data_IF_480892487267
#
_entry.id   IF_480892487267
#
_cell.length_a   1.000
_cell.length_b   1.000
_cell.length_c   1.000
_cell.angle_alpha   90.00
_cell.angle_beta   90.00
_cell.angle_gamma   90.00
#
_symmetry.space_group_name_H-M   'P 1'
#
loop_
_entity.id
_entity.type
_entity.pdbx_description
1 polymer ?
#
# COMPACT_ATOMS: atom_id res chain seq x y z
N UNK A 1 13.59 5.68 -22.68
CA UNK A 1 14.87 7.13 -22.73
C UNK A 1 14.21 7.03 -21.31
N UNK A 2 15.55 7.46 -20.10
CA UNK A 2 15.11 7.87 -18.89
C UNK A 2 14.64 9.36 -18.63
N UNK A 3 13.36 9.29 -18.49
CA UNK A 3 12.79 10.84 -18.64
C UNK A 3 13.58 11.50 -17.02
N UNK A 4 14.12 12.40 -17.24
CA UNK A 4 15.29 13.22 -16.22
C UNK A 4 13.92 13.66 -15.48
N UNK A 5 13.41 13.61 -14.69
CA UNK A 5 11.87 14.05 -14.19
C UNK A 5 12.74 14.97 -12.71
N UNK A 6 12.92 16.47 -12.90
CA UNK A 6 12.93 17.43 -11.80
C UNK A 6 11.54 17.18 -10.79
N UNK A 7 11.11 16.23 -10.21
CA UNK A 7 9.97 16.04 -9.12
C UNK A 7 10.56 16.88 -8.12
N UNK A 8 9.19 17.99 -7.90
CA UNK A 8 9.61 18.50 -5.95
C UNK A 8 7.91 18.62 -5.95
N UNK A 9 7.87 17.61 -5.31
CA UNK A 9 6.20 17.85 -4.87
C UNK A 9 6.37 18.46 -3.35
N UNK A 10 7.18 18.73 -2.83
CA UNK A 10 7.20 19.76 -1.72
C UNK A 10 7.32 19.04 0.00
N UNK A 11 6.85 18.15 -0.38
CA UNK A 11 6.69 16.90 0.78
C UNK A 11 7.00 15.61 0.34
N UNK A 12 7.32 15.05 1.40
CA UNK A 12 8.02 13.74 1.43
C UNK A 12 6.89 12.80 1.25
N UNK A 13 6.66 11.75 0.57
CA UNK A 13 5.61 11.00 0.00
C UNK A 13 5.87 9.51 0.36
N UNK A 14 4.58 8.92 0.88
CA UNK A 14 4.42 7.63 1.48
C UNK A 14 3.70 6.91 0.53
N UNK A 15 4.67 5.91 -0.08
CA UNK A 15 3.33 4.26 -1.39
C UNK A 15 3.02 3.60 -0.04
N UNK A 16 1.34 3.51 -0.05
CA UNK A 16 1.00 2.59 1.09
C UNK A 16 0.39 1.44 0.24
N UNK A 17 0.14 -0.06 0.98
CA UNK A 17 -0.52 -0.84 1.00
C UNK A 17 -0.95 -2.17 1.56
N UNK A 18 -2.07 -2.18 2.13
CA UNK A 18 -2.39 -3.20 2.95
C UNK A 18 -2.92 -4.61 2.50
N UNK A 19 -2.44 -5.66 2.89
CA UNK A 19 -3.21 -7.17 2.73
C UNK A 19 -4.09 -7.57 4.13
N UNK A 20 -5.42 -7.97 3.73
CA UNK A 20 -6.29 -8.16 5.14
C UNK A 20 -6.88 -9.40 4.67
N UNK A 21 -7.49 -10.15 5.98
CA UNK A 21 -8.47 -11.10 5.98
C UNK A 21 -9.26 -11.29 5.00
N UNK A 22 -9.84 -10.07 4.54
CA UNK A 22 -10.67 -9.81 3.66
C UNK A 22 -11.51 -8.50 3.17
N UNK A 23 -12.39 -7.90 2.27
CA UNK A 23 -12.88 -6.93 2.08
C UNK A 23 -14.26 -5.37 2.82
N UNK A 24 -14.20 -6.41 3.91
CA UNK A 24 -14.74 -5.21 4.90
C UNK A 24 -14.36 -5.29 5.83
N UNK A 25 -13.97 -3.59 5.71
CA UNK A 25 -13.62 -3.07 7.13
C UNK A 25 -13.85 -2.96 8.31
N UNK A 26 -13.59 -3.06 9.48
CA UNK A 26 -14.55 -3.86 10.81
C UNK A 26 -14.81 -4.70 11.19
N UNK A 27 -15.02 -5.37 10.13
CA UNK A 27 -15.28 -7.40 10.08
C UNK A 27 -13.95 -7.58 9.87
N UNK A 28 -13.38 -7.77 8.76
CA UNK A 28 -11.97 -8.24 8.49
C UNK A 28 -10.73 -7.16 9.00
N UNK A 29 -10.01 -7.79 9.03
CA UNK A 29 -8.67 -7.73 9.62
C UNK A 29 -7.19 -7.11 8.69
N UNK A 30 -6.36 -6.53 9.38
CA UNK A 30 -4.45 -6.11 8.89
C UNK A 30 -4.24 -7.03 8.88
N UNK A 31 -3.35 -8.16 7.78
CA UNK A 31 -2.55 -8.81 7.89
C UNK A 31 -0.92 -8.49 7.95
N UNK A 32 -1.01 -7.10 6.64
CA UNK A 32 0.18 -7.06 6.17
C UNK A 32 0.04 -5.36 6.04
N UNK A 33 1.40 -4.75 6.48
CA UNK A 33 1.34 -3.09 6.08
C UNK A 33 3.16 -2.97 5.28
N UNK A 34 2.72 -2.59 4.44
CA UNK A 34 4.04 -2.04 3.51
C UNK A 34 3.83 -0.90 2.86
N UNK A 35 5.51 -0.51 3.22
CA UNK A 35 4.82 1.46 2.83
C UNK A 35 6.55 1.69 2.27
N UNK A 36 6.56 2.59 1.16
CA UNK A 36 7.90 3.06 0.85
C UNK A 36 7.70 4.69 1.11
N UNK A 37 8.77 5.01 1.60
CA UNK A 37 8.78 6.48 2.10
C UNK A 37 10.00 7.24 1.15
N UNK A 38 9.26 8.32 0.23
CA UNK A 38 10.49 9.15 -0.43
C UNK A 38 10.62 10.31 0.28
N UNK A 39 11.52 11.06 -0.60
CA UNK A 39 11.68 12.91 -0.48
C UNK A 39 10.83 13.36 -1.29
N UNK A 40 10.78 14.50 -0.90
CA UNK A 40 9.91 15.53 -2.04
C UNK A 40 10.71 15.36 -3.59
N UNK A 41 11.88 14.55 -3.90
CA UNK A 41 12.14 14.50 -5.22
C UNK A 41 11.99 13.21 -5.81
N UNK A 42 11.05 11.89 -5.22
CA UNK A 42 11.09 10.66 -5.49
C UNK A 42 11.93 9.76 -4.91
N UNK A 43 12.99 10.33 -4.39
CA UNK A 43 14.03 9.19 -3.55
C UNK A 43 13.80 8.71 -2.67
N UNK A 44 13.50 7.31 -2.88
CA UNK A 44 13.62 6.25 -1.67
C UNK A 44 14.43 6.77 -0.38
N UNK A 45 13.86 6.93 0.70
CA UNK A 45 14.64 6.94 1.94
C UNK A 45 14.21 6.51 2.98
N UNK A 46 12.94 5.62 2.74
CA UNK A 46 12.84 4.40 4.01
C UNK A 46 11.99 3.63 3.26
N UNK A 47 11.26 2.58 3.76
CA UNK A 47 10.71 1.27 3.81
C UNK A 47 10.05 0.90 5.48
N UNK A 48 8.73 0.50 5.23
CA UNK A 48 8.29 -0.19 6.31
C UNK A 48 7.83 -1.36 5.93
N UNK A 49 7.39 -2.42 6.87
CA UNK A 49 7.57 -3.74 6.45
C UNK A 49 7.02 -4.39 7.45
N UNK A 50 5.49 -4.75 7.79
CA UNK A 50 5.19 -5.90 9.18
C UNK A 50 3.94 -6.24 8.93
N UNK A 51 4.33 -7.87 9.51
CA UNK A 51 3.00 -8.63 9.19
C UNK A 51 2.61 -8.12 10.52
N UNK A 52 1.20 -8.71 10.60
CA UNK A 52 0.14 -8.58 11.80
C UNK A 52 -0.51 -9.38 12.19
N UNK A 53 -0.67 -9.57 13.51
CA UNK A 53 -1.79 -10.75 14.02
C UNK A 53 -3.32 -10.15 14.07
N UNK A 54 -4.06 -10.61 13.25
CA UNK A 54 -5.19 -10.57 12.93
C UNK A 54 -5.90 -10.47 14.30
N UNK A 55 -5.70 -11.45 14.86
CA UNK A 55 -6.13 -12.45 16.04
C UNK A 55 -7.79 -12.69 15.39
N UNK A 56 -8.15 -13.43 14.03
CA UNK A 56 -9.19 -14.06 13.47
C UNK A 56 -7.88 -14.70 12.66
N UNK A 57 -8.83 -16.01 12.12
CA UNK A 57 -7.89 -17.28 10.79
C UNK A 57 -7.93 -16.35 9.76
N UNK A 58 -7.15 -16.50 8.78
CA UNK A 58 -7.50 -16.32 7.63
C UNK A 58 -7.96 -17.07 6.51
N UNK A 59 -8.81 -17.05 5.79
CA UNK A 59 -9.09 -18.21 5.25
C UNK A 59 -8.09 -18.63 3.58
N UNK A 60 -8.33 -19.74 3.37
CA UNK A 60 -7.60 -20.31 2.21
C UNK A 60 -7.20 -19.41 1.13
N UNK A 61 -8.62 -19.01 0.81
CA UNK A 61 -8.41 -17.72 -0.40
C UNK A 61 -6.89 -16.72 -0.09
N UNK A 62 -7.38 -16.07 1.08
CA UNK A 62 -6.55 -15.04 1.64
C UNK A 62 -4.67 -15.60 1.59
N UNK A 63 -4.83 -16.78 1.97
CA UNK A 63 -3.38 -17.83 2.37
C UNK A 63 -2.49 -17.73 0.90
N UNK A 64 -3.43 -18.16 -0.06
CA UNK A 64 -3.28 -18.91 -1.43
C UNK A 64 -2.67 -17.29 -2.30
N UNK A 65 -3.68 -16.05 -2.17
CA UNK A 65 -3.72 -15.44 -2.59
C UNK A 65 -2.37 -14.38 -2.21
N UNK A 66 -2.01 -14.31 -1.28
CA UNK A 66 -1.09 -13.69 -0.91
C UNK A 66 0.44 -13.93 -0.19
N UNK A 67 0.15 -15.24 -0.11
CA UNK A 67 0.94 -16.79 0.74
C UNK A 67 1.63 -15.92 2.26
N UNK A 68 0.56 -15.76 2.84
CA UNK A 68 0.71 -14.95 4.34
C UNK A 68 0.19 -16.22 4.82
N UNK A 69 0.58 -16.88 5.79
CA UNK A 69 -0.56 -18.08 6.64
C UNK A 69 -0.55 -18.08 7.88
N UNK A 70 -1.63 -18.35 8.75
CA UNK A 70 -2.10 -18.38 9.69
C UNK A 70 -0.74 -18.19 10.86
N UNK A 71 -0.11 -19.41 10.46
CA UNK A 71 0.90 -19.51 11.46
C UNK A 71 2.23 -18.29 11.26
N UNK A 72 2.46 -17.87 10.31
CA UNK A 72 2.79 -16.73 10.11
C UNK A 72 2.29 -15.28 11.12
N UNK A 73 1.15 -15.16 10.68
CA UNK A 73 0.58 -13.64 11.44
C UNK A 73 0.49 -14.14 13.19
N UNK A 74 0.74 -15.21 13.64
CA UNK A 74 0.08 -15.82 14.21
C UNK A 74 1.13 -15.61 15.60
N UNK A 75 2.34 -15.27 14.83
CA UNK A 75 3.68 -14.84 15.55
C UNK A 75 3.93 -13.66 15.35
N UNK A 76 3.03 -12.76 14.68
CA UNK A 76 3.70 -11.53 14.93
C UNK A 76 2.65 -10.60 15.67
N UNK A 77 3.46 -9.27 15.57
CA UNK A 77 3.07 -8.31 16.56
C UNK A 77 1.16 -7.89 16.34
N UNK A 78 0.57 -7.28 16.86
CA UNK A 78 -0.92 -6.78 16.85
C UNK A 78 -0.49 -5.52 16.40
N UNK A 79 -1.84 -5.58 16.06
CA UNK A 79 -1.93 -3.74 15.02
C UNK A 79 -1.46 -2.62 16.23
N UNK A 80 -2.36 -2.92 17.65
CA UNK A 80 -1.88 -1.87 18.33
C UNK A 80 -0.54 -1.62 18.99
N UNK A 81 0.93 -2.59 18.68
CA UNK A 81 1.59 -2.33 19.10
C UNK A 81 2.41 -2.39 17.64
N UNK A 82 2.19 -2.36 16.82
CA UNK A 82 3.12 -1.74 15.35
C UNK A 82 2.25 -0.22 14.87
N UNK A 83 1.17 0.08 15.64
CA UNK A 83 0.84 1.36 14.91
C UNK A 83 1.44 3.00 15.16
N UNK A 84 2.10 2.93 16.47
CA UNK A 84 2.58 3.60 16.54
C UNK A 84 4.09 4.37 15.76
N UNK A 85 4.89 3.15 15.41
CA UNK A 85 5.74 3.12 14.64
C UNK A 85 5.77 3.43 13.44
N UNK A 86 4.38 3.06 12.37
CA UNK A 86 4.09 3.06 11.54
C UNK A 86 3.34 4.71 11.19
N UNK A 87 2.64 4.99 11.95
CA UNK A 87 2.04 6.17 12.35
C UNK A 87 3.18 7.56 11.98
N UNK A 88 4.54 7.38 13.09
CA UNK A 88 6.18 7.56 13.04
C UNK A 88 6.52 7.60 11.64
N UNK A 89 6.69 6.93 11.12
CA UNK A 89 7.00 6.67 9.60
C UNK A 89 6.56 7.45 8.44
N UNK A 90 5.08 7.56 8.51
CA UNK A 90 3.87 8.25 7.68
C UNK A 90 4.67 9.86 7.77
N UNK A 91 4.65 10.04 9.61
CA UNK A 91 4.59 11.38 9.28
C UNK A 91 3.82 12.52 8.99
N UNK A 92 4.03 13.57 8.00
CA UNK A 92 3.53 14.36 7.51
C UNK A 92 3.88 14.62 6.02
N UNK A 93 4.12 12.90 5.68
CA UNK A 93 3.75 12.69 4.31
C UNK A 93 2.61 12.65 3.44
N UNK A 94 2.95 12.80 1.87
CA UNK A 94 1.56 12.74 1.41
C UNK A 94 1.42 11.49 1.06
N UNK A 95 0.28 10.68 1.34
CA UNK A 95 0.02 9.02 0.68
C UNK A 95 -0.25 8.91 -0.15
N UNK A 96 0.15 7.77 -0.89
CA UNK A 96 -0.06 7.64 -2.12
C UNK A 96 -0.06 5.59 -1.95
N UNK A 97 -1.09 5.31 -2.69
CA UNK A 97 -1.97 4.32 -2.80
C UNK A 97 -3.19 3.97 -3.76
N UNK A 98 -3.22 2.86 -4.28
CA UNK A 98 -4.22 2.52 -5.37
C UNK A 98 -5.72 1.90 -4.80
N UNK A 99 -6.55 2.92 -5.26
CA UNK A 99 -7.90 2.33 -4.47
C UNK A 99 -7.60 2.98 -2.91
N UNK A 100 -6.62 3.75 -2.65
CA UNK A 100 -6.17 4.29 -0.88
C UNK A 100 -7.44 3.98 -0.12
N UNK A 101 -8.40 4.71 -0.08
CA UNK A 101 -9.61 4.94 0.44
C UNK A 101 -10.02 3.42 1.09
N UNK A 102 -9.86 2.30 0.53
CA UNK A 102 -10.03 1.25 0.85
C UNK A 102 -9.03 0.72 2.18
N UNK A 103 -7.41 1.12 2.32
CA UNK A 103 -6.89 1.02 3.43
C UNK A 103 -6.87 2.13 4.15
N UNK A 104 -7.41 3.04 3.96
CA UNK A 104 -7.34 4.36 4.85
C UNK A 104 -8.54 3.91 5.99
N UNK A 105 -9.84 2.90 5.61
CA UNK A 105 -10.88 2.58 6.08
C UNK A 105 -10.42 1.79 7.09
N UNK A 106 -9.43 0.49 6.52
CA UNK A 106 -8.94 -0.43 7.33
C UNK A 106 -8.16 -0.06 8.39
N UNK A 107 -6.99 1.49 8.18
CA UNK A 107 -6.74 1.69 9.27
C UNK A 107 -7.27 2.46 10.32
N UNK A 108 -8.79 2.93 9.92
CA UNK A 108 -9.34 3.90 10.52
C UNK A 108 -10.40 3.06 11.57
N UNK A 109 -10.51 1.68 11.08
CA UNK A 109 -11.48 0.95 12.05
C UNK A 109 -10.09 -0.06 13.17
N UNK A 110 -9.16 0.28 12.70
CA UNK A 110 -8.49 -0.11 13.65
C UNK A 110 -7.62 0.98 14.56
N UNK A 111 -8.32 2.15 14.64
CA UNK A 111 -8.15 2.93 15.16
C UNK A 111 -6.94 4.21 15.39
N UNK A 112 -6.01 3.77 13.74
CA UNK A 112 -5.76 5.02 13.49
C UNK A 112 -6.33 5.98 12.59
N UNK A 113 -6.37 7.15 12.62
CA UNK A 113 -6.97 8.07 11.91
C UNK A 113 -5.96 9.12 11.08
N UNK A 114 -6.05 8.96 10.03
CA UNK A 114 -5.28 9.68 9.31
C UNK A 114 -5.91 11.06 8.86
N UNK A 115 -5.13 11.74 9.28
CA UNK A 115 -5.27 13.56 8.51
C UNK A 115 -4.49 13.79 7.27
N UNK A 116 -3.16 12.77 6.60
CA UNK A 116 -2.54 13.37 5.70
C UNK A 116 -3.38 13.29 4.34
N UNK A 117 -3.19 14.49 3.35
CA UNK A 117 -2.95 14.26 2.21
C UNK A 117 -2.98 13.07 1.57
N UNK A 118 -4.02 12.39 0.53
CA UNK A 118 -3.75 11.38 -0.24
C UNK A 118 -3.61 11.42 -1.66
N UNK A 119 -3.23 10.76 -2.64
CA UNK A 119 -3.65 10.93 -3.93
C UNK A 119 -3.40 9.07 -3.98
N UNK A 120 -4.97 8.76 -5.40
CA UNK A 120 -5.26 7.78 -5.65
C UNK A 120 -4.71 7.13 -7.10
N UNK A 121 -4.05 6.89 -6.87
CA UNK A 121 -3.66 6.03 -8.63
C UNK A 121 -4.43 5.51 -9.37
N UNK A 122 -5.42 4.24 -8.75
CA UNK A 122 -6.66 3.98 -9.39
C UNK A 122 -7.57 4.86 -10.32
N UNK A 123 -7.71 6.13 -9.00
CA UNK A 123 -8.53 7.63 -9.87
C UNK A 123 -7.62 9.01 -10.75
N UNK A 124 -6.61 8.50 -10.84
CA UNK A 124 -5.26 9.02 -11.71
C UNK A 124 -4.89 8.08 -13.12
N UNK A 125 -5.27 7.12 -12.97
CA UNK A 125 -5.33 6.25 -14.37
C UNK A 125 -6.36 6.23 -15.05
N UNK A 126 -7.49 6.04 -14.39
CA UNK A 126 -8.93 6.61 -15.10
C UNK A 126 -9.07 7.99 -16.11
N UNK A 127 -7.95 8.85 -15.66
CA UNK A 127 -7.91 9.89 -16.54
C UNK A 127 -6.27 9.66 -17.70
N UNK A 128 -5.07 9.43 -16.99
CA UNK A 128 -4.18 9.17 -17.92
C UNK A 128 -3.83 7.69 -18.66
N UNK A 129 -5.29 7.06 -18.32
CA UNK A 129 -4.90 5.65 -19.18
C UNK A 129 -6.13 5.43 -19.77
N UNK A 130 -6.82 6.44 -20.12
CA UNK A 130 -8.55 6.26 -20.95
C UNK A 130 -8.62 4.98 -21.31
N UNK A 131 -7.99 4.46 -22.26
CA UNK A 131 -8.18 3.23 -22.90
C UNK A 131 -8.10 2.04 -22.61
N UNK A 132 -7.30 1.89 -21.25
CA UNK A 132 -7.12 0.91 -20.41
C UNK A 132 -8.63 0.30 -20.14
N UNK A 133 -9.50 -0.82 -19.84
CA UNK A 133 -10.79 -1.58 -19.59
C UNK A 133 -10.04 -1.80 -18.19
N UNK A 134 -9.00 -2.00 -18.10
CA UNK A 134 -8.92 -2.71 -16.62
C UNK A 134 -7.72 -1.82 -15.40
N UNK A 135 -8.71 -1.54 -14.86
CA UNK A 135 -7.80 -0.26 -13.82
C UNK A 135 -7.03 -0.99 -12.45
N UNK A 136 -7.04 -2.37 -12.36
CA UNK A 136 -6.26 -2.90 -11.16
C UNK A 136 -5.01 -2.69 -11.45
N UNK A 137 -4.20 -2.41 -10.39
CA UNK A 137 -3.00 -2.17 -10.08
C UNK A 137 -2.54 -3.25 -11.07
N UNK A 138 -2.15 -4.07 -11.22
CA UNK A 138 -1.39 -5.79 -12.06
C UNK A 138 -1.82 -5.09 -13.33
N UNK A 139 -2.92 -4.24 -13.86
CA UNK A 139 -3.34 -4.73 -15.46
C UNK A 139 -2.37 -3.20 -15.42
N UNK A 140 -2.15 -2.20 -14.87
CA UNK A 140 -1.72 -1.05 -15.25
C UNK A 140 -0.12 -1.19 -14.98
N UNK A 141 0.58 -1.94 -14.14
CA UNK A 141 1.83 -2.13 -14.20
C UNK A 141 1.95 -3.38 -15.64
N UNK A 142 1.51 -3.94 -16.03
CA UNK A 142 1.57 -4.38 -17.57
C UNK A 142 1.34 -3.56 -18.42
N UNK A 143 0.49 -2.22 -18.45
CA UNK A 143 0.24 -1.58 -19.28
C UNK A 143 1.86 -0.55 -19.76
N UNK A 144 2.46 -0.47 -18.36
CA UNK A 144 3.65 0.36 -18.56
C UNK A 144 4.90 -0.10 -17.88
N UNK A 145 4.76 -1.77 -18.50
CA UNK A 145 5.92 -2.46 -18.43
C UNK A 145 6.57 -2.58 -17.13
N UNK A 146 6.12 -2.36 -16.02
CA UNK A 146 6.24 -2.70 -14.75
C UNK A 146 6.30 -4.01 -14.21
N UNK A 147 7.69 -4.94 -13.89
CA UNK A 147 7.74 -5.98 -13.48
C UNK A 147 7.25 -6.33 -11.77
N UNK A 148 6.17 -6.85 -11.96
CA UNK A 148 5.32 -7.47 -10.81
C UNK A 148 5.81 -8.37 -9.74
N UNK A 149 7.09 -8.54 -9.52
CA UNK A 149 7.86 -9.67 -8.82
C UNK A 149 7.17 -9.51 -7.12
N UNK A 150 6.48 -10.75 -6.99
CA UNK A 150 6.01 -11.04 -5.69
C UNK A 150 4.61 -9.84 -5.59
N UNK A 151 4.10 -9.97 -6.30
CA UNK A 151 2.66 -9.10 -6.46
C UNK A 151 1.89 -9.93 -5.06
N UNK A 152 0.41 -9.09 -4.77
CA UNK A 152 -0.10 -9.70 -3.44
C UNK A 152 0.89 -9.60 -2.11
N UNK A 153 1.77 -8.91 -1.96
CA UNK A 153 2.58 -8.34 -0.39
C UNK A 153 2.49 -6.99 -0.62
N UNK A 154 2.30 -7.07 0.23
CA UNK A 154 2.01 -4.82 0.57
C UNK A 154 3.23 -4.09 0.32
N UNK A 155 4.39 -4.88 1.06
CA UNK A 155 5.09 -3.42 0.17
C UNK A 155 6.05 -3.84 -0.96
N UNK A 156 5.44 -4.82 -1.69
CA UNK A 156 5.49 -5.07 -3.25
C UNK A 156 4.84 -3.79 -4.22
N UNK A 157 3.67 -4.12 -3.43
CA UNK A 157 2.38 -3.41 -3.99
C UNK A 157 2.47 -1.86 -3.78
N UNK A 158 3.21 -1.85 -2.50
CA UNK A 158 3.28 0.04 -2.23
C UNK A 158 4.44 0.33 -2.97
N UNK A 159 5.54 -0.75 -3.52
CA UNK A 159 6.55 -0.28 -4.65
C UNK A 159 5.95 -0.40 -6.29
N UNK A 160 4.98 -0.91 -6.41
CA UNK A 160 4.37 -0.82 -7.83
C UNK A 160 3.42 0.43 -7.64
N UNK A 161 2.69 0.58 -6.89
CA UNK A 161 1.80 1.77 -6.91
C UNK A 161 2.31 3.33 -7.05
N UNK A 162 3.98 2.88 -5.94
CA UNK A 162 4.68 4.53 -6.21
C UNK A 162 5.33 4.87 -7.59
N UNK A 163 6.26 3.51 -8.43
CA UNK A 163 6.59 3.56 -9.24
C UNK A 163 5.17 3.95 -10.66
N UNK A 164 3.82 3.43 -10.49
CA UNK A 164 3.31 3.80 -11.92
C UNK A 164 2.42 5.28 -11.01
N UNK A 165 2.91 6.38 -10.07
CA UNK A 165 2.68 7.49 -9.31
C UNK A 165 3.82 8.29 -10.35
N UNK A 166 4.68 7.75 -10.36
CA UNK A 166 5.76 8.36 -10.97
C UNK A 166 6.39 8.28 -12.31
N UNK A 167 5.63 7.53 -13.20
CA UNK A 167 6.26 7.52 -14.68
C UNK A 167 4.71 8.65 -15.37
#
# INVERSE_FOLDING_TARGET
MPINKNYNFGNNLVSLDLETTGLSPGKDKIIEIGAVKTDSTGKQIGEFNSLVNPEISINNFIENLTGISNDDVSKSLKFVDVVDEFELFLGDSIIIGHNIEFDLKFLSEEGLKLNNKFVDTWRFSQIMLPDLLDLSLGSICNHLDINQKNAHRALSDAKFTLEVFLL
#
